data_IF_998877415508
#
_entry.id   IF_998877415508
#
_cell.length_a   1.000
_cell.length_b   1.000
_cell.length_c   1.000
_cell.angle_alpha   90.00
_cell.angle_beta   90.00
_cell.angle_gamma   90.00
#
_symmetry.space_group_name_H-M   'P 1'
#
loop_
_entity.id
_entity.type
_entity.pdbx_description
1 polymer ?
#
# COMPACT_ATOMS: atom_id res chain seq x y z
N UNK A 1 -19.76 26.39 -38.22
CA UNK A 1 -20.60 26.23 -37.21
C UNK A 1 -20.22 25.52 -35.72
N UNK A 2 -20.50 26.42 -34.62
CA UNK A 2 -19.89 25.89 -33.65
C UNK A 2 -21.37 25.12 -32.92
N UNK A 3 -20.90 24.04 -32.34
CA UNK A 3 -21.80 23.61 -31.44
C UNK A 3 -20.94 23.46 -30.10
N UNK A 4 -21.22 23.98 -29.06
CA UNK A 4 -20.45 23.83 -27.52
C UNK A 4 -21.34 22.81 -26.80
N UNK A 5 -20.01 22.63 -25.56
CA UNK A 5 -20.41 21.26 -24.91
C UNK A 5 -20.60 21.81 -23.36
N UNK A 6 -21.56 20.82 -22.87
CA UNK A 6 -22.51 21.02 -21.61
C UNK A 6 -21.21 21.26 -20.25
N UNK A 7 -21.11 22.36 -19.97
CA UNK A 7 -20.18 21.61 -18.17
C UNK A 7 -21.43 21.55 -17.21
N UNK A 8 -21.18 20.54 -16.19
CA UNK A 8 -22.18 20.25 -15.27
C UNK A 8 -21.26 20.64 -14.32
N UNK A 9 -21.04 21.16 -13.67
CA UNK A 9 -20.16 21.92 -12.70
C UNK A 9 -21.22 20.79 -11.23
N UNK A 10 -20.60 19.91 -10.04
CA UNK A 10 -20.90 19.75 -9.01
C UNK A 10 -20.22 19.69 -7.76
N UNK A 11 -21.01 21.09 -6.97
CA UNK A 11 -20.43 21.44 -5.85
C UNK A 11 -20.97 20.84 -4.60
N UNK A 12 -19.80 21.00 -3.49
CA UNK A 12 -19.57 20.45 -2.20
C UNK A 12 -20.67 21.50 -1.56
N UNK A 13 -21.85 20.67 -0.72
CA UNK A 13 -22.28 20.61 0.80
C UNK A 13 -22.50 19.61 1.64
N UNK A 14 -22.16 19.17 2.70
CA UNK A 14 -22.33 19.46 3.90
C UNK A 14 -21.82 19.29 4.86
N UNK A 15 -20.76 20.17 5.94
CA UNK A 15 -20.71 19.94 7.22
C UNK A 15 -21.94 20.72 8.26
N UNK A 16 -22.21 19.82 9.02
CA UNK A 16 -23.50 20.45 10.51
C UNK A 16 -23.38 19.16 11.22
N UNK A 17 -21.98 19.43 12.47
CA UNK A 17 -22.43 20.20 13.59
C UNK A 17 -23.20 18.79 14.59
N UNK A 18 -22.65 18.13 15.19
CA UNK A 18 -22.31 19.06 16.74
C UNK A 18 -23.44 18.50 18.10
N UNK A 19 -22.78 17.91 19.06
CA UNK A 19 -23.05 17.72 20.65
C UNK A 19 -24.21 17.69 20.87
N UNK A 20 -24.69 16.58 21.47
CA UNK A 20 -25.43 16.45 22.97
C UNK A 20 -24.51 15.32 23.84
N UNK A 21 -24.98 16.38 24.94
CA UNK A 21 -23.97 16.09 25.73
C UNK A 21 -25.25 14.97 27.01
N UNK A 22 -24.83 14.27 27.80
CA UNK A 22 -25.11 13.80 29.16
C UNK A 22 -26.06 13.22 29.66
N UNK A 23 -26.65 12.49 30.55
CA UNK A 23 -26.80 12.02 31.63
C UNK A 23 -28.22 11.68 31.52
N UNK A 24 -28.37 10.04 32.19
CA UNK A 24 -29.00 9.26 33.38
C UNK A 24 -28.20 8.36 33.98
N UNK A 25 -28.51 8.39 35.29
CA UNK A 25 -27.88 7.53 36.12
C UNK A 25 -28.33 6.08 36.41
N UNK A 26 -27.24 5.49 37.13
CA UNK A 26 -27.71 4.29 37.33
C UNK A 26 -26.38 2.98 37.98
N UNK A 27 -26.71 3.56 39.99
CA UNK A 27 -26.25 2.99 40.50
C UNK A 27 -26.76 1.63 40.97
N UNK A 28 -25.67 0.76 40.67
CA UNK A 28 -25.28 -0.06 41.97
C UNK A 28 -24.07 -0.80 42.03
N UNK A 29 -23.43 -1.45 43.19
CA UNK A 29 -22.81 -2.86 43.46
C UNK A 29 -21.20 -2.77 43.57
N UNK A 30 -21.08 -2.24 44.80
CA UNK A 30 -19.34 -2.50 45.32
C UNK A 30 -19.63 -3.66 45.94
N UNK A 31 -19.05 -4.76 45.54
CA UNK A 31 -18.47 -5.82 46.42
C UNK A 31 -16.79 -6.05 46.71
N UNK A 32 -15.92 -5.58 47.74
CA UNK A 32 -14.80 -6.31 47.66
C UNK A 32 -14.77 -7.32 48.20
N UNK A 33 -13.89 -8.44 47.91
CA UNK A 33 -13.21 -9.76 48.53
C UNK A 33 -11.75 -9.51 48.43
N UNK A 34 -11.17 -9.61 49.61
CA UNK A 34 -9.95 -9.66 49.98
C UNK A 34 -9.30 -11.12 49.64
N UNK A 35 -8.01 -11.18 48.93
CA UNK A 35 -7.08 -11.88 49.20
C UNK A 35 -7.06 -13.63 49.38
N UNK A 36 -6.46 -14.64 48.26
CA UNK A 36 -5.49 -15.44 48.61
C UNK A 36 -4.12 -15.70 47.80
N UNK A 37 -2.88 -15.44 48.64
CA UNK A 37 -1.61 -15.46 48.01
C UNK A 37 -1.64 -16.65 46.93
N UNK A 38 -0.55 -17.13 46.31
CA UNK A 38 0.64 -17.85 45.80
C UNK A 38 0.57 -18.79 44.71
N UNK A 39 1.75 -18.47 44.55
CA UNK A 39 2.44 -19.87 43.39
C UNK A 39 2.72 -19.17 42.12
N UNK A 40 3.24 -17.93 41.37
CA UNK A 40 4.81 -18.89 40.83
C UNK A 40 4.04 -18.69 39.42
N UNK A 41 4.69 -17.74 38.46
CA UNK A 41 6.51 -18.17 37.44
C UNK A 41 6.08 -17.14 36.80
N UNK A 42 7.34 -16.59 37.01
CA UNK A 42 7.62 -14.70 36.28
C UNK A 42 8.12 -15.86 34.76
N UNK A 43 7.00 -15.90 34.18
CA UNK A 43 7.53 -16.38 32.70
C UNK A 43 7.60 -14.85 31.94
N UNK A 44 8.84 -13.66 32.05
CA UNK A 44 9.03 -12.69 31.89
C UNK A 44 9.41 -13.30 29.77
N UNK A 45 8.18 -13.50 29.03
CA UNK A 45 8.85 -13.12 27.48
C UNK A 45 8.89 -11.85 27.47
N UNK A 46 10.01 -11.63 27.61
CA UNK A 46 10.93 -10.48 26.75
C UNK A 46 10.64 -10.86 25.46
N UNK A 47 9.05 -9.70 25.09
CA UNK A 47 9.01 -9.34 24.17
C UNK A 47 10.05 -8.82 23.45
N UNK A 48 11.14 -8.59 22.75
CA UNK A 48 12.53 -8.10 22.15
C UNK A 48 11.98 -7.22 22.01
N UNK A 49 11.22 -5.84 22.09
CA UNK A 49 10.52 -4.50 21.06
C UNK A 49 12.39 -4.54 20.60
N UNK A 50 11.39 -4.33 19.15
CA UNK A 50 12.83 -4.54 18.20
C UNK A 50 13.03 -3.28 18.41
N UNK A 51 14.34 -2.91 18.43
CA UNK A 51 15.06 -1.25 18.56
C UNK A 51 14.54 -0.48 17.91
N UNK A 52 13.52 0.14 17.56
CA UNK A 52 12.76 0.93 16.51
C UNK A 52 14.18 1.66 15.84
N UNK A 53 14.42 1.24 14.52
CA UNK A 53 15.75 1.69 13.24
C UNK A 53 15.80 3.01 13.43
N UNK A 54 14.73 3.97 13.49
CA UNK A 54 14.52 5.22 13.65
C UNK A 54 14.69 5.31 11.63
N UNK A 55 14.58 4.54 11.00
CA UNK A 55 14.92 4.71 9.45
C UNK A 55 13.74 5.12 8.80
N UNK A 56 13.57 5.94 7.82
CA UNK A 56 12.40 6.44 7.00
C UNK A 56 12.29 4.96 6.09
N UNK A 57 10.59 4.46 5.86
CA UNK A 57 10.68 4.21 4.27
C UNK A 57 9.60 5.04 3.64
N UNK A 58 10.45 5.46 2.38
CA UNK A 58 9.37 6.12 1.46
C UNK A 58 8.77 5.59 0.51
N UNK A 59 6.92 5.53 0.62
CA UNK A 59 5.83 4.46 0.51
C UNK A 59 5.58 5.42 -0.83
N UNK A 60 6.23 5.16 -2.18
CA UNK A 60 5.52 5.58 -3.27
C UNK A 60 4.70 5.05 -3.95
N UNK A 61 3.42 5.61 -4.18
CA UNK A 61 1.92 4.85 -5.08
C UNK A 61 0.95 6.24 -5.27
N UNK A 62 -0.12 5.28 -5.39
CA UNK A 62 -1.06 5.74 -5.62
C UNK A 62 -2.31 6.09 -4.75
N UNK A 63 -3.34 6.13 -4.98
CA UNK A 63 -5.02 5.31 -4.28
C UNK A 63 -4.91 4.42 -3.44
N UNK A 64 -4.17 3.23 -3.63
CA UNK A 64 -4.07 2.49 -2.97
C UNK A 64 -3.18 2.35 -1.95
N UNK A 65 -2.13 2.93 -1.74
CA UNK A 65 -1.29 3.28 -0.90
C UNK A 65 -1.78 4.43 0.01
N UNK A 66 -2.24 5.51 -0.44
CA UNK A 66 -3.24 6.45 0.09
C UNK A 66 -4.36 6.19 0.93
N UNK A 67 -5.03 4.78 0.56
CA UNK A 67 -5.73 4.07 1.54
C UNK A 67 -6.03 3.34 2.53
N UNK A 68 -4.40 3.31 2.22
CA UNK A 68 -3.32 2.01 3.37
C UNK A 68 -3.12 2.91 4.57
N UNK A 69 -2.73 4.25 4.10
CA UNK A 69 -2.59 5.37 5.37
C UNK A 69 -3.61 6.06 5.85
N UNK A 70 -4.74 5.96 5.20
CA UNK A 70 -6.28 6.47 5.68
C UNK A 70 -6.32 5.25 6.84
N UNK A 71 -6.32 4.47 6.24
CA UNK A 71 -6.62 3.17 7.52
C UNK A 71 -5.66 2.97 8.47
N UNK A 72 -4.73 3.26 8.59
CA UNK A 72 -3.46 3.69 9.86
C UNK A 72 -4.05 4.66 11.02
N UNK A 73 -4.07 5.74 9.74
CA UNK A 73 -3.69 7.18 10.46
C UNK A 73 -5.32 7.70 10.65
N UNK A 74 -6.12 7.52 9.73
CA UNK A 74 -7.50 8.15 9.26
C UNK A 74 -6.93 9.58 8.13
N UNK A 75 -5.75 9.73 7.49
CA UNK A 75 -5.28 11.01 6.88
C UNK A 75 -4.29 9.67 5.92
N UNK A 76 -4.54 10.16 4.24
CA UNK A 76 -3.61 9.72 3.69
C UNK A 76 -2.42 10.05 3.85
N UNK A 77 -2.15 11.07 4.19
CA UNK A 77 -1.20 12.18 3.94
C UNK A 77 -0.22 12.07 5.45
N UNK A 78 -0.89 11.52 5.93
CA UNK A 78 0.45 11.58 7.48
C UNK A 78 0.91 10.47 7.24
N UNK A 79 2.55 10.91 7.94
CA UNK A 79 3.57 9.83 8.22
C UNK A 79 2.62 8.91 9.07
N UNK A 80 3.22 7.38 9.49
CA UNK A 80 2.90 6.33 10.34
C UNK A 80 4.18 5.80 11.05
N UNK A 81 4.39 5.18 12.25
CA UNK A 81 5.26 4.53 12.33
C UNK A 81 4.29 2.79 12.58
N UNK A 82 5.39 2.18 11.96
CA UNK A 82 5.22 0.53 11.52
C UNK A 82 6.05 -0.15 11.92
N UNK A 83 6.61 -1.50 12.56
CA UNK A 83 7.82 -2.30 13.14
C UNK A 83 8.94 -1.77 13.37
N UNK A 84 8.89 -0.01 13.80
CA UNK A 84 10.34 0.18 14.13
C UNK A 84 10.31 1.20 13.20
N UNK A 85 10.00 0.80 11.51
CA UNK A 85 10.46 2.10 10.49
C UNK A 85 9.30 3.30 10.93
N UNK A 86 9.89 4.54 10.46
CA UNK A 86 8.66 5.44 10.16
C UNK A 86 8.17 5.72 8.17
N UNK A 87 7.19 5.38 8.21
CA UNK A 87 6.81 5.26 6.75
C UNK A 87 6.10 6.47 6.26
N UNK A 88 6.41 7.02 5.09
CA UNK A 88 5.85 8.53 4.45
C UNK A 88 5.45 8.05 3.32
N UNK A 89 4.41 8.72 3.51
CA UNK A 89 3.47 8.79 2.21
C UNK A 89 3.95 9.62 0.98
N UNK A 90 4.46 9.61 -0.27
CA UNK A 90 4.80 10.06 -0.89
C UNK A 90 3.98 9.83 -2.64
N UNK A 91 2.94 10.82 -3.10
CA UNK A 91 2.22 10.63 -3.99
C UNK A 91 3.22 10.61 -5.55
N UNK A 92 3.04 9.77 -6.42
CA UNK A 92 3.29 9.51 -8.02
C UNK A 92 2.54 9.38 -8.63
N UNK A 93 2.73 10.34 -9.96
CA UNK A 93 2.02 10.14 -11.28
C UNK A 93 1.79 8.68 -11.52
N UNK A 94 0.40 8.69 -12.46
CA UNK A 94 0.35 7.80 -13.06
C UNK A 94 1.46 7.20 -14.00
N UNK A 95 1.55 7.13 -14.90
CA UNK A 95 2.42 6.37 -16.50
C UNK A 95 1.72 7.02 -17.22
N UNK A 96 2.70 8.14 -18.37
CA UNK A 96 3.93 7.89 -18.78
C UNK A 96 5.03 8.46 -17.35
N UNK A 97 4.04 9.50 -16.62
CA UNK A 97 4.71 10.92 -16.12
C UNK A 97 5.51 9.81 -14.86
N UNK A 98 5.34 8.62 -14.14
CA UNK A 98 5.70 7.40 -12.94
C UNK A 98 7.09 8.03 -12.81
N UNK A 99 7.84 7.88 -13.77
CA UNK A 99 9.19 7.73 -13.40
C UNK A 99 9.87 9.23 -13.23
N UNK A 100 9.36 10.38 -13.70
CA UNK A 100 9.65 11.96 -13.34
C UNK A 100 9.49 12.00 -11.77
N UNK A 101 8.15 11.89 -11.51
CA UNK A 101 7.24 11.95 -10.34
C UNK A 101 8.30 11.14 -9.40
N UNK A 102 8.90 9.89 -9.09
CA UNK A 102 9.79 9.53 -8.92
C UNK A 102 10.89 10.00 -8.60
N UNK A 103 11.42 10.29 -9.48
CA UNK A 103 12.83 11.30 -9.48
C UNK A 103 12.52 13.09 -8.66
N UNK A 104 11.15 12.96 -8.90
CA UNK A 104 11.01 14.63 -8.06
C UNK A 104 11.09 14.16 -6.29
N UNK A 105 10.34 12.90 -5.98
CA UNK A 105 10.24 12.91 -4.77
C UNK A 105 11.40 12.10 -4.31
N UNK A 106 12.68 11.61 -4.73
CA UNK A 106 13.68 11.12 -4.44
C UNK A 106 14.73 12.46 -4.58
N UNK A 107 14.24 13.53 -5.30
CA UNK A 107 14.94 14.64 -4.79
C UNK A 107 14.96 15.02 -3.25
N UNK A 108 13.66 15.58 -2.88
CA UNK A 108 13.20 16.22 -1.62
C UNK A 108 14.11 15.05 -0.05
N UNK A 109 14.72 13.84 -0.54
CA UNK A 109 15.45 13.40 -0.03
C UNK A 109 17.28 13.16 -0.38
N UNK A 110 17.11 14.28 -1.17
CA UNK A 110 18.86 14.04 -1.23
C UNK A 110 19.54 14.66 -0.24
N UNK A 111 21.13 14.16 0.03
CA UNK A 111 21.69 14.06 0.81
C UNK A 111 21.35 13.58 2.30
N UNK A 112 20.31 12.90 2.51
CA UNK A 112 19.47 12.45 3.79
C UNK A 112 19.29 10.66 3.33
N UNK A 113 20.03 10.19 2.27
CA UNK A 113 20.11 8.55 2.02
C UNK A 113 20.22 7.71 3.03
N UNK A 114 21.01 8.05 4.25
CA UNK A 114 21.98 6.95 5.42
C UNK A 114 20.24 7.46 6.34
N UNK A 115 19.53 8.11 6.50
CA UNK A 115 18.50 8.17 7.08
C UNK A 115 17.30 7.17 6.78
N UNK A 116 17.11 6.89 5.13
CA UNK A 116 15.99 6.06 4.33
C UNK A 116 16.82 4.60 4.47
N UNK A 117 15.96 3.75 4.81
CA UNK A 117 16.28 2.22 5.01
C UNK A 117 15.63 1.78 3.65
N UNK A 118 14.87 2.08 2.87
CA UNK A 118 13.94 1.83 0.98
C UNK A 118 13.28 3.01 0.69
N UNK A 119 13.11 2.66 -0.35
CA UNK A 119 12.14 3.19 -0.64
C UNK A 119 10.60 1.90 -1.19
N UNK A 120 9.95 2.12 -1.16
CA UNK A 120 8.52 1.36 -1.57
C UNK A 120 8.06 1.88 -3.09
N UNK A 121 7.52 0.69 -3.56
CA UNK A 121 6.89 1.77 -5.15
C UNK A 121 6.27 0.40 -5.48
N UNK A 122 4.84 1.51 -5.87
CA UNK A 122 3.64 0.43 -6.39
C UNK A 122 3.44 0.85 -7.54
N UNK A 123 3.03 0.15 -9.22
CA UNK A 123 1.75 0.84 -10.05
C UNK A 123 0.77 0.76 -8.95
N UNK A 124 -0.72 1.07 -10.00
CA UNK A 124 -1.56 1.24 -9.31
C UNK A 124 -2.40 0.10 -9.97
N UNK A 125 -3.56 -0.69 -10.13
CA UNK A 125 -4.01 -1.61 -10.79
C UNK A 125 -4.86 -1.17 -12.12
N UNK A 126 -4.96 0.47 -12.40
CA UNK A 126 -5.83 1.05 -13.58
C UNK A 126 -4.27 1.24 -14.25
N UNK A 127 -3.24 0.94 -14.09
CA UNK A 127 -1.74 1.26 -14.54
C UNK A 127 -2.05 -0.21 -15.44
N UNK A 128 -2.45 -1.29 -15.79
CA UNK A 128 -2.47 -2.55 -15.89
C UNK A 128 -3.49 -2.40 -17.33
N UNK A 129 -2.93 -2.78 -18.69
CA UNK A 129 -4.42 -2.87 -19.54
C UNK A 129 -4.49 -4.61 -19.77
N UNK A 130 -6.01 -4.89 -19.93
CA UNK A 130 -6.18 -6.19 -20.68
C UNK A 130 -7.42 -5.61 -21.48
N UNK A 131 -8.45 -6.29 -21.97
CA UNK A 131 -8.98 -6.45 -23.09
C UNK A 131 -8.98 -6.84 -24.79
N UNK A 132 -7.52 -7.02 -24.79
CA UNK A 132 -6.91 -7.59 -25.51
C UNK A 132 -5.42 -7.88 -25.95
N UNK A 133 -5.07 -9.00 -26.61
CA UNK A 133 -3.58 -9.25 -26.26
C UNK A 133 -2.65 -8.10 -26.47
N UNK A 134 -3.01 -7.36 -27.62
CA UNK A 134 -1.89 -6.18 -28.05
C UNK A 134 -1.68 -5.46 -26.67
N UNK A 135 -2.70 -4.78 -26.45
CA UNK A 135 -2.76 -3.99 -25.31
C UNK A 135 -2.20 -4.18 -24.07
N UNK A 136 -2.54 -6.01 -23.77
CA UNK A 136 -1.98 -6.16 -22.76
C UNK A 136 -0.62 -6.52 -22.54
N UNK A 137 -0.31 -6.95 -23.33
CA UNK A 137 1.63 -6.97 -23.83
C UNK A 137 2.84 -5.48 -24.05
N UNK A 138 1.66 -4.71 -24.75
CA UNK A 138 2.45 -2.96 -25.03
C UNK A 138 2.34 -2.65 -23.18
N UNK A 139 1.29 -2.92 -22.45
CA UNK A 139 1.34 -2.45 -21.15
C UNK A 139 2.28 -3.02 -20.32
N UNK A 140 2.81 -4.45 -20.66
CA UNK A 140 3.33 -5.61 -19.77
C UNK A 140 4.84 -5.00 -19.96
N UNK A 141 5.39 -4.40 -21.43
CA UNK A 141 6.83 -4.11 -21.78
C UNK A 141 6.58 -2.77 -21.02
N UNK A 142 5.69 -1.85 -21.35
CA UNK A 142 5.47 -0.63 -20.35
C UNK A 142 6.12 -0.49 -19.03
N UNK A 143 5.42 -1.86 -18.53
CA UNK A 143 5.41 -1.56 -16.66
C UNK A 143 6.97 -2.04 -17.13
N UNK A 144 7.34 -2.83 -17.22
CA UNK A 144 8.66 -3.27 -17.38
C UNK A 144 9.81 -2.06 -17.59
N UNK A 145 9.60 -1.30 -18.65
CA UNK A 145 10.81 -0.24 -18.75
C UNK A 145 10.90 0.82 -17.80
N UNK A 146 9.23 1.24 -16.99
CA UNK A 146 9.31 1.90 -15.95
C UNK A 146 9.85 1.54 -14.69
N UNK A 147 9.38 0.06 -14.56
CA UNK A 147 10.61 -0.50 -12.91
C UNK A 147 11.70 -0.44 -13.18
N UNK A 148 12.65 -0.85 -14.60
CA UNK A 148 14.07 -0.60 -14.88
C UNK A 148 14.46 0.59 -14.50
N UNK A 149 13.91 1.89 -14.80
CA UNK A 149 14.34 3.53 -14.56
C UNK A 149 13.94 3.39 -12.55
N UNK A 150 12.78 2.82 -12.85
CA UNK A 150 12.83 3.27 -11.05
C UNK A 150 13.60 2.82 -9.99
N UNK A 151 14.08 1.41 -10.83
CA UNK A 151 15.31 0.62 -10.28
C UNK A 151 16.81 1.50 -10.44
N UNK A 152 16.90 1.84 -11.39
CA UNK A 152 18.16 2.83 -11.97
C UNK A 152 18.25 3.98 -10.41
N UNK A 153 16.97 4.73 -11.08
CA UNK A 153 16.84 5.84 -10.10
C UNK A 153 17.76 5.19 -8.41
N UNK A 154 16.60 4.30 -7.77
CA UNK A 154 16.63 4.14 -6.55
C UNK A 154 17.76 3.16 -5.60
N UNK A 155 18.25 2.26 -6.43
CA UNK A 155 19.57 1.49 -5.87
C UNK A 155 20.72 1.77 -7.11
N UNK A 156 20.52 1.71 -8.19
CA UNK A 156 22.25 2.32 -8.97
C UNK A 156 22.12 3.59 -9.11
N UNK A 157 21.59 4.72 -8.19
CA UNK A 157 21.37 5.97 -8.75
C UNK A 157 21.85 6.29 -7.00
N UNK A 158 21.29 5.94 -6.11
CA UNK A 158 21.45 6.50 -4.84
C UNK A 158 21.64 5.45 -3.76
N UNK A 159 22.00 3.73 -4.02
CA UNK A 159 22.45 2.78 -3.29
C UNK A 159 21.43 2.24 -2.28
N UNK A 160 19.78 2.97 -2.43
CA UNK A 160 18.64 2.56 -1.65
C UNK A 160 18.40 1.04 -1.79
N UNK A 161 17.14 0.43 -1.08
CA UNK A 161 16.88 -0.63 -1.11
C UNK A 161 15.36 -0.05 -1.74
N UNK A 162 15.17 -0.77 -3.08
CA UNK A 162 14.13 -0.71 -3.61
C UNK A 162 12.37 -1.51 -3.22
N UNK A 163 11.67 -1.71 -2.35
CA UNK A 163 10.80 -2.74 -2.00
C UNK A 163 9.31 -2.43 -3.01
N UNK A 164 9.54 -3.86 -4.46
CA UNK A 164 8.34 -3.55 -5.27
C UNK A 164 6.74 -4.14 -4.95
N UNK A 165 6.30 -3.21 -4.75
CA UNK A 165 4.08 -3.99 -4.77
C UNK A 165 4.21 -4.64 -6.08
N UNK A 166 4.28 -6.18 -6.08
CA UNK A 166 3.64 -6.44 -7.35
C UNK A 166 2.70 -6.03 -7.83
N UNK A 167 2.18 -6.11 -9.36
CA UNK A 167 0.59 -6.09 -9.40
C UNK A 167 -0.74 -6.47 -8.82
N UNK A 168 -1.81 -5.53 -8.13
CA UNK A 168 -2.81 -5.48 -8.26
C UNK A 168 -4.19 -6.43 -8.94
N UNK A 169 -4.78 -7.58 -8.18
CA UNK A 169 -6.18 -7.45 -8.85
C UNK A 169 -7.00 -6.55 -8.94
N UNK A 170 -7.61 -6.65 -10.04
CA UNK A 170 -9.30 -5.63 -10.33
C UNK A 170 -9.93 -6.73 -9.51
N UNK A 171 -11.30 -5.82 -9.28
CA UNK A 171 -12.85 -6.64 -8.65
C UNK A 171 -13.13 -7.12 -10.52
N UNK A 172 -13.67 -8.41 -9.94
CA UNK A 172 -14.74 -9.45 -11.26
C UNK A 172 -14.99 -8.16 -12.34
N UNK A 173 -15.65 -7.45 -11.97
CA UNK A 173 -16.82 -6.83 -13.18
C UNK A 173 -15.36 -5.80 -14.31
N UNK A 174 -14.54 -5.57 -13.65
CA UNK A 174 -13.44 -4.97 -14.70
C UNK A 174 -11.94 -5.97 -14.80
N UNK A 175 -12.57 -6.81 -14.23
CA UNK A 175 -11.42 -8.45 -14.97
C UNK A 175 -11.40 -9.10 -16.25
N UNK A 176 -10.60 -8.75 -16.48
CA UNK A 176 -10.65 -10.36 -18.12
C UNK A 176 -9.26 -11.18 -17.97
N UNK A 177 -9.04 -11.86 -19.05
CA UNK A 177 -8.26 -12.96 -19.13
C UNK A 177 -7.28 -12.43 -19.68
N UNK A 178 -7.01 -11.20 -20.43
CA UNK A 178 -5.96 -10.40 -20.41
C UNK A 178 -5.40 -9.75 -19.75
N UNK A 179 -5.90 -9.25 -18.91
CA UNK A 179 -5.80 -8.52 -17.24
C UNK A 179 -5.44 -9.59 -16.23
N UNK A 180 -5.98 -10.52 -16.05
CA UNK A 180 -4.87 -11.20 -15.35
C UNK A 180 -3.68 -11.98 -15.91
N UNK A 181 -3.58 -11.97 -17.45
CA UNK A 181 -2.18 -12.77 -17.89
C UNK A 181 -1.52 -11.39 -17.64
N UNK A 182 -1.58 -10.44 -18.06
CA UNK A 182 -0.69 -8.97 -17.93
C UNK A 182 0.18 -9.11 -16.07
N UNK A 183 -0.96 -9.01 -15.88
CA UNK A 183 -1.22 -9.04 -14.44
C UNK A 183 0.00 -10.18 -13.50
N UNK A 184 0.01 -11.26 -13.94
CA UNK A 184 0.77 -12.27 -14.08
C UNK A 184 1.90 -12.78 -14.25
N UNK A 185 2.26 -12.03 -16.01
CA UNK A 185 3.14 -12.34 -16.63
C UNK A 185 4.42 -10.50 -15.76
N UNK A 186 3.54 -9.78 -15.30
CA UNK A 186 4.33 -9.01 -14.67
C UNK A 186 4.85 -9.38 -13.39
N UNK A 187 4.28 -9.77 -12.53
CA UNK A 187 4.58 -10.28 -11.35
C UNK A 187 5.49 -11.31 -11.18
N UNK A 188 5.33 -12.60 -12.33
CA UNK A 188 6.44 -13.12 -12.58
C UNK A 188 7.90 -12.93 -13.06
N UNK A 189 7.69 -11.77 -13.87
CA UNK A 189 8.75 -10.90 -14.36
C UNK A 189 9.14 -10.57 -13.30
N UNK A 190 8.77 -9.69 -12.24
CA UNK A 190 9.42 -8.80 -11.34
C UNK A 190 10.42 -10.01 -10.08
N UNK A 191 9.15 -11.03 -9.79
CA UNK A 191 10.04 -12.07 -9.32
C UNK A 191 11.31 -12.39 -9.64
N UNK A 192 11.71 -12.96 -10.99
CA UNK A 192 13.03 -13.11 -11.77
C UNK A 192 14.04 -11.98 -11.75
N UNK A 193 13.41 -10.65 -11.55
CA UNK A 193 14.17 -9.33 -11.48
C UNK A 193 14.53 -9.44 -10.50
N UNK A 194 14.04 -9.39 -9.33
CA UNK A 194 14.68 -9.54 -8.02
C UNK A 194 15.52 -10.47 -7.51
N UNK A 195 15.06 -11.63 -8.05
CA UNK A 195 16.10 -12.49 -7.78
C UNK A 195 17.87 -11.88 -8.90
N UNK A 196 17.68 -11.60 -9.49
CA UNK A 196 18.91 -11.15 -10.50
C UNK A 196 19.67 -9.67 -10.56
N UNK A 197 18.58 -8.86 -8.99
CA UNK A 197 19.11 -7.54 -9.27
C UNK A 197 19.42 -7.25 -7.61
N UNK A 198 20.27 -7.06 -6.78
CA UNK A 198 20.37 -6.80 -5.27
C UNK A 198 20.06 -5.67 -5.07
N UNK A 199 19.39 -6.21 -3.87
CA UNK A 199 18.84 -4.68 -3.63
C UNK A 199 17.49 -4.59 -3.99
N UNK A 200 16.55 -5.17 -4.99
CA UNK A 200 15.30 -5.15 -4.70
C UNK A 200 14.92 -6.18 -3.75
N UNK A 201 13.49 -6.29 -3.37
CA UNK A 201 13.01 -6.98 -3.00
C UNK A 201 11.38 -7.03 -3.44
N UNK A 202 10.64 -8.15 -3.36
CA UNK A 202 9.04 -8.32 -3.69
C UNK A 202 8.72 -7.95 -2.63
N UNK A 203 6.91 -7.18 -2.35
CA UNK A 203 6.07 -7.29 -1.61
C UNK A 203 4.64 -7.78 -2.59
N UNK A 204 4.97 -9.46 -2.07
CA UNK A 204 3.78 -9.92 -3.02
C UNK A 204 2.16 -9.78 -2.45
N UNK A 205 1.40 -8.75 -2.83
CA UNK A 205 0.50 -8.03 -2.70
C UNK A 205 -0.52 -9.10 -2.98
N UNK A 206 -0.24 -9.34 -4.75
CA UNK A 206 -1.00 -10.07 -5.34
C UNK A 206 -1.37 -11.49 -4.91
N UNK A 207 -1.02 -12.30 -4.64
CA UNK A 207 -1.24 -13.45 -3.50
C UNK A 207 -1.90 -13.37 -2.52
N UNK A 208 -2.01 -12.27 -1.76
CA UNK A 208 -3.14 -11.76 -0.25
C UNK A 208 -4.06 -11.48 -1.14
N UNK A 209 -4.20 -10.53 -2.25
CA UNK A 209 -5.48 -9.85 -2.48
C UNK A 209 -6.30 -10.74 -3.36
N UNK A 210 -5.66 -11.69 -4.58
CA UNK A 210 -6.30 -12.33 -5.58
C UNK A 210 -7.10 -13.51 -4.95
N UNK A 211 -8.21 -14.21 -5.72
CA UNK A 211 -8.82 -15.10 -5.59
C UNK A 211 -8.33 -15.96 -6.97
N UNK A 212 -8.97 -17.10 -7.21
CA UNK A 212 -8.10 -18.45 -8.35
C UNK A 212 -8.26 -18.01 -9.44
N UNK A 213 -9.21 -16.93 -10.00
CA UNK A 213 -9.56 -16.32 -11.15
C UNK A 213 -8.81 -15.56 -11.78
N UNK A 214 -7.71 -14.98 -10.76
CA UNK A 214 -7.21 -13.57 -10.53
C UNK A 214 -7.87 -12.62 -10.33
N UNK A 215 -9.44 -11.92 -9.92
CA UNK A 215 -9.71 -10.71 -9.56
C UNK A 215 -9.53 -10.77 -8.33
N UNK A 216 -9.80 -9.29 -7.15
CA UNK A 216 -9.78 -9.12 -6.26
C UNK A 216 -10.69 -10.11 -5.39
N UNK A 217 -10.61 -10.88 -4.47
CA UNK A 217 -11.72 -11.75 -3.10
C UNK A 217 -12.56 -10.34 -3.18
N UNK A 218 -13.99 -10.89 -3.10
CA UNK A 218 -14.67 -10.08 -3.01
C UNK A 218 -14.90 -9.68 -1.53
N UNK A 219 -14.76 -10.44 -0.72
CA UNK A 219 -14.77 -9.82 0.75
C UNK A 219 -13.31 -8.70 1.29
N UNK A 220 -12.57 -8.20 -0.08
CA UNK A 220 -11.69 -8.23 -0.19
C UNK A 220 -12.01 -6.55 -0.78
N UNK A 221 -12.84 -6.56 -1.44
CA UNK A 221 -13.46 -5.49 -2.52
C UNK A 221 -13.99 -4.25 -1.59
N UNK A 222 -13.83 -2.88 -1.65
CA UNK A 222 -15.04 -2.08 -1.17
C UNK A 222 -16.55 -1.93 -2.04
N UNK A 223 -16.50 -2.55 -3.02
CA UNK A 223 -17.46 -2.80 -3.74
C UNK A 223 -17.50 -3.61 -5.34
N UNK A 224 -18.95 -3.93 -5.45
CA UNK A 224 -18.23 -4.91 -6.77
C UNK A 224 -17.69 -3.78 -7.80
N UNK A 225 -17.80 -2.97 -8.30
CA UNK A 225 -17.05 -1.73 -8.82
C UNK A 225 -16.05 -0.66 -8.29
N UNK A 226 -15.60 -1.56 -7.26
CA UNK A 226 -14.69 -0.41 -6.47
C UNK A 226 -13.14 -1.82 -6.22
N UNK A 227 -12.20 -1.62 -6.84
CA UNK A 227 -10.93 -2.30 -7.28
C UNK A 227 -10.02 -2.13 -5.27
N UNK A 228 -10.66 -0.61 -5.30
CA UNK A 228 -10.30 -0.51 -3.82
C UNK A 228 -10.43 -1.95 -2.94
N UNK A 229 -8.70 -2.24 -2.29
CA UNK A 229 -9.08 -2.75 -0.71
C UNK A 229 -10.14 -2.15 0.44
N UNK A 230 -11.07 -3.12 0.62
CA UNK A 230 -11.89 -2.38 2.44
C UNK A 230 -11.03 -2.83 3.15
N UNK A 231 -11.64 -2.43 4.47
CA UNK A 231 -10.68 -2.89 5.82
C UNK A 231 -10.23 -4.16 6.02
N UNK A 232 -10.80 -5.25 5.68
CA UNK A 232 -10.11 -6.40 5.90
C UNK A 232 -9.08 -6.97 4.84
N UNK A 233 -9.49 -6.19 3.24
CA UNK A 233 -8.17 -6.47 2.35
C UNK A 233 -6.95 -5.64 2.50
N UNK A 234 -6.92 -4.55 3.86
CA UNK A 234 -6.22 -3.49 4.25
C UNK A 234 -5.32 -4.50 5.38
N UNK A 235 -6.02 -4.75 6.23
CA UNK A 235 -5.62 -5.64 7.21
C UNK A 235 -4.80 -6.96 6.72
N UNK A 236 -5.22 -7.74 5.83
CA UNK A 236 -4.00 -8.33 5.16
C UNK A 236 -3.09 -8.82 4.24
N UNK A 237 -2.91 -7.34 3.62
CA UNK A 237 -1.87 -6.65 3.35
C UNK A 237 -0.51 -6.64 5.01
N UNK A 238 -1.27 -5.66 5.59
CA UNK A 238 -0.50 -5.15 7.00
C UNK A 238 0.33 -6.30 7.46
N UNK A 239 -0.57 -7.61 7.36
CA UNK A 239 -0.09 -8.70 7.70
C UNK A 239 1.63 -9.57 6.75
N UNK A 240 1.07 -9.23 6.22
CA UNK A 240 2.09 -9.57 4.79
C UNK A 240 3.26 -8.69 4.65
N UNK A 241 3.24 -6.99 5.20
CA UNK A 241 3.94 -6.15 5.29
C UNK A 241 4.62 -6.17 6.56
N UNK A 242 4.24 -6.46 7.46
CA UNK A 242 4.59 -6.65 8.63
C UNK A 242 5.80 -7.51 8.74
N UNK A 243 5.47 -9.01 8.33
CA UNK A 243 6.81 -10.15 7.85
C UNK A 243 7.57 -9.49 7.09
N UNK A 244 7.69 -8.88 5.76
CA UNK A 244 8.37 -7.99 5.22
C UNK A 244 9.40 -7.38 5.86
N UNK A 245 8.61 -6.16 6.64
CA UNK A 245 9.08 -5.42 7.17
C UNK A 245 10.49 -5.37 8.24
N UNK A 246 9.87 -7.07 9.07
CA UNK A 246 10.97 -7.75 9.85
C UNK A 246 12.16 -8.26 9.02
N UNK A 247 12.30 -8.67 7.91
CA UNK A 247 13.34 -9.32 7.03
C UNK A 247 14.08 -7.56 6.71
N UNK A 248 14.00 -6.32 7.60
CA UNK A 248 14.53 -5.68 6.62
C UNK A 248 15.96 -4.64 7.23
#
# INVERSE_FOLDING_TARGET
>A
MRRMKPLVLFVAVVLLALVLAAASAGCSGEAKREESRAGSETSARSATEEKASGKVILMMGRSVMGGWFSHWSGDSTKKTRRRGFELVPLEVSSPPDVVTSVADRLAEYSGKEDSVAAVYFKFCFDDFAGGGKQEAAESLKEKKAYLRHVYEQVVEGRKMRLIVGNALPKVKQHTDPFLVANERQFNEWLAAFASEHQGVVVFDQYSVLADEDGSLRAEYATGPDDSHPNEAGYKALDRAFDELLAEL
#
